data_IF_333285598221
#
_entry.id   IF_333285598221
#
_cell.length_a   1.000
_cell.length_b   1.000
_cell.length_c   1.000
_cell.angle_alpha   90.00
_cell.angle_beta   90.00
_cell.angle_gamma   90.00
#
_symmetry.space_group_name_H-M   'P 1'
#
loop_
_entity.id
_entity.type
_entity.pdbx_description
1 polymer ?
#
# COMPACT_ATOMS: atom_id res chain seq x y z
N UNK A 1 28.93 -29.54 -4.84
CA UNK A 1 27.78 -29.19 -4.88
C UNK A 1 27.57 -27.50 -5.39
N UNK A 2 27.10 -27.14 -6.65
CA UNK A 2 27.13 -25.96 -7.03
C UNK A 2 26.12 -25.26 -7.17
N UNK A 3 26.54 -23.90 -5.69
CA UNK A 3 25.09 -23.28 -5.29
C UNK A 3 24.57 -22.24 -6.54
N UNK A 4 23.14 -21.96 -6.74
CA UNK A 4 22.59 -21.34 -7.67
C UNK A 4 22.73 -19.76 -7.18
N UNK A 5 23.83 -18.97 -7.89
CA UNK A 5 23.20 -17.51 -7.84
C UNK A 5 22.84 -17.42 -8.28
N UNK A 6 21.39 -16.36 -8.12
CA UNK A 6 20.10 -15.87 -8.68
C UNK A 6 20.86 -14.51 -9.53
N UNK A 7 21.50 -14.30 -10.51
CA UNK A 7 21.98 -12.84 -11.09
C UNK A 7 20.87 -12.03 -11.45
N UNK A 8 19.67 -12.15 -11.75
CA UNK A 8 18.59 -11.26 -11.71
C UNK A 8 18.62 -10.29 -10.86
N UNK A 9 19.63 -8.78 -11.50
CA UNK A 9 19.30 -7.50 -10.58
C UNK A 9 17.73 -7.02 -10.99
N UNK A 10 17.33 -7.11 -10.14
CA UNK A 10 15.67 -6.33 -10.00
C UNK A 10 15.74 -4.93 -10.30
N UNK A 11 15.54 -4.57 -11.81
CA UNK A 11 15.19 -3.63 -12.36
C UNK A 11 13.75 -2.82 -11.12
N UNK A 12 14.21 -1.77 -10.20
CA UNK A 12 12.81 -0.49 -9.70
C UNK A 12 12.35 0.23 -10.94
N UNK A 13 11.28 0.33 -10.46
CA UNK A 13 10.50 1.24 -12.13
C UNK A 13 10.83 2.52 -11.49
N UNK A 14 10.84 2.79 -10.06
CA UNK A 14 11.06 4.38 -9.67
C UNK A 14 12.69 4.54 -9.54
N UNK A 15 13.40 5.44 -9.85
CA UNK A 15 14.59 6.26 -9.17
C UNK A 15 13.89 6.72 -7.61
N UNK A 16 15.09 5.88 -6.60
CA UNK A 16 14.86 6.09 -5.57
C UNK A 16 15.77 7.89 -5.13
N UNK A 17 15.13 8.76 -5.17
CA UNK A 17 16.06 10.13 -4.98
C UNK A 17 16.34 9.98 -3.47
N UNK A 18 17.76 9.22 -3.33
CA UNK A 18 18.07 8.97 -2.12
C UNK A 18 18.69 10.44 -1.86
N UNK A 19 19.03 11.27 -2.49
CA UNK A 19 19.13 12.72 -2.22
C UNK A 19 18.74 13.21 -0.94
N UNK A 20 18.95 13.76 0.27
CA UNK A 20 17.92 14.66 0.84
C UNK A 20 17.94 15.73 0.47
N UNK A 21 16.64 16.35 0.78
CA UNK A 21 16.33 17.70 0.23
C UNK A 21 17.18 18.47 0.55
N UNK A 22 17.31 19.45 -0.41
CA UNK A 22 18.29 20.24 0.30
C UNK A 22 17.92 21.35 1.84
N UNK A 23 18.63 21.79 2.62
CA UNK A 23 18.01 22.45 3.75
C UNK A 23 17.64 23.62 3.18
N UNK A 24 16.26 23.97 3.69
CA UNK A 24 15.41 24.96 4.09
C UNK A 24 16.58 26.24 4.85
N UNK A 25 17.13 26.35 4.67
CA UNK A 25 18.00 27.46 4.96
C UNK A 25 17.44 29.03 4.28
N UNK A 26 16.99 30.00 5.09
CA UNK A 26 16.69 31.22 4.75
C UNK A 26 18.20 31.68 4.57
N UNK A 27 18.69 32.35 3.23
CA UNK A 27 20.07 33.45 3.03
C UNK A 27 20.00 33.89 4.55
N UNK A 28 21.30 34.12 5.00
CA UNK A 28 21.23 35.01 5.86
C UNK A 28 21.25 36.88 5.27
N UNK A 29 20.42 37.81 6.26
CA UNK A 29 20.24 39.08 5.47
C UNK A 29 21.77 39.81 5.36
N UNK A 30 22.25 40.16 4.40
CA UNK A 30 23.16 40.37 3.94
C UNK A 30 24.55 39.94 3.51
N UNK A 31 24.19 38.38 2.68
CA UNK A 31 24.52 37.71 1.91
C UNK A 31 25.00 38.16 0.65
N UNK A 32 26.35 38.06 0.27
CA UNK A 32 27.10 38.65 -0.84
C UNK A 32 26.48 37.67 -2.05
N UNK A 33 25.97 36.63 -1.87
CA UNK A 33 25.32 35.82 -2.97
C UNK A 33 23.59 36.09 -3.28
N UNK A 34 22.93 37.23 -2.78
CA UNK A 34 21.36 38.00 -2.42
C UNK A 34 21.91 39.08 -4.10
N UNK A 35 21.68 38.76 -5.13
CA UNK A 35 21.59 40.25 -6.10
C UNK A 35 21.59 41.52 -5.37
N UNK A 36 22.02 42.48 -5.97
CA UNK A 36 21.31 43.91 -5.28
C UNK A 36 20.00 43.95 -5.61
N UNK A 37 19.61 43.26 -7.23
CA UNK A 37 18.38 42.69 -7.19
C UNK A 37 17.20 42.29 -6.93
N UNK A 38 17.61 41.94 -5.65
CA UNK A 38 16.76 40.48 -4.69
C UNK A 38 15.30 40.58 -5.60
N UNK A 39 14.53 39.93 -6.18
CA UNK A 39 13.41 39.42 -6.37
C UNK A 39 12.16 40.19 -5.12
N UNK A 40 11.81 41.08 -5.41
CA UNK A 40 11.01 41.70 -4.87
C UNK A 40 10.25 40.67 -3.30
N UNK A 41 9.94 39.60 -3.70
CA UNK A 41 9.53 38.76 -2.74
C UNK A 41 10.68 37.87 -1.88
N UNK A 42 12.11 38.39 -1.82
CA UNK A 42 12.47 37.93 -0.96
C UNK A 42 13.17 38.61 0.29
N UNK A 43 12.59 40.13 0.19
CA UNK A 43 12.54 40.66 1.24
C UNK A 43 10.60 40.76 1.59
N UNK A 44 10.23 40.13 1.11
CA UNK A 44 8.96 40.10 1.52
C UNK A 44 8.46 39.66 2.79
N UNK A 45 7.83 39.81 3.56
CA UNK A 45 7.35 39.39 5.20
C UNK A 45 6.57 38.61 4.83
N UNK A 46 6.36 37.06 4.32
CA UNK A 46 5.25 35.81 4.72
C UNK A 46 4.45 36.28 5.59
N UNK A 47 3.56 36.77 5.70
CA UNK A 47 2.30 36.93 6.74
C UNK A 47 1.59 35.94 6.34
N UNK A 48 0.53 35.24 7.11
CA UNK A 48 -0.51 34.35 6.36
C UNK A 48 -1.75 34.99 5.74
N UNK A 49 -2.40 34.67 5.22
CA UNK A 49 -3.73 35.24 4.73
C UNK A 49 -4.60 35.51 5.65
N UNK A 50 -5.42 36.77 5.39
CA UNK A 50 -6.81 36.60 6.71
C UNK A 50 -7.59 35.53 6.79
N UNK A 51 -7.51 34.68 5.34
CA UNK A 51 -8.88 33.36 4.81
C UNK A 51 -7.61 32.06 5.42
N UNK A 52 -6.69 32.36 5.51
CA UNK A 52 -6.14 31.00 5.64
C UNK A 52 -6.55 30.34 6.88
N UNK A 53 -6.85 29.21 6.46
CA UNK A 53 -7.65 27.87 7.86
C UNK A 53 -8.65 28.19 7.91
N UNK A 54 -9.35 29.66 7.34
CA UNK A 54 -11.08 29.48 7.26
C UNK A 54 -11.50 29.60 6.09
N UNK A 55 -11.02 28.91 5.11
CA UNK A 55 -11.37 28.50 3.65
C UNK A 55 -12.61 27.49 3.93
N UNK A 56 -13.86 28.10 3.05
CA UNK A 56 -14.44 27.20 3.14
C UNK A 56 -14.07 25.76 1.75
N UNK A 57 -13.70 24.92 2.45
CA UNK A 57 -13.38 23.41 1.65
C UNK A 57 -14.83 23.13 0.47
N UNK A 58 -14.51 22.79 -0.72
CA UNK A 58 -15.25 22.34 -1.53
C UNK A 58 -16.34 21.37 -0.91
N UNK A 59 -17.23 21.15 -1.00
CA UNK A 59 -18.17 20.14 -0.96
C UNK A 59 -17.90 18.67 -1.30
N UNK A 60 -16.72 17.60 -0.76
CA UNK A 60 -15.97 16.36 -1.15
C UNK A 60 -16.43 15.53 -0.88
N UNK A 61 -17.08 14.91 -2.12
CA UNK A 61 -17.66 14.00 -2.96
C UNK A 61 -17.08 13.11 -3.47
N UNK A 62 -17.15 11.41 -3.01
CA UNK A 62 -16.67 10.75 -4.15
C UNK A 62 -17.39 9.82 -5.04
N UNK A 63 -17.18 10.09 -6.20
CA UNK A 63 -17.71 10.05 -7.35
C UNK A 63 -18.02 8.46 -7.53
N UNK A 64 -16.87 7.55 -6.72
CA UNK A 64 -16.75 6.33 -7.29
C UNK A 64 -16.96 5.39 -5.80
N UNK A 65 -17.60 4.57 -5.84
CA UNK A 65 -18.39 3.67 -4.65
C UNK A 65 -18.53 2.02 -5.25
N UNK A 66 -17.43 1.36 -4.77
CA UNK A 66 -18.24 -0.07 -5.43
C UNK A 66 -17.67 -0.80 -4.63
N UNK A 67 -18.32 -2.10 -4.60
CA UNK A 67 -18.48 -2.60 -3.24
C UNK A 67 -18.55 -3.99 -3.71
N UNK A 68 -17.69 -5.50 -3.30
CA UNK A 68 -18.18 -6.49 -3.76
C UNK A 68 -17.62 -7.53 -2.84
N UNK A 69 -18.20 -9.25 -3.35
CA UNK A 69 -16.87 -10.44 -1.96
C UNK A 69 -16.55 -10.79 -3.68
N UNK A 70 -15.21 -10.59 -3.02
CA UNK A 70 -14.36 -10.90 -3.90
C UNK A 70 -13.09 -12.20 -4.08
N UNK A 71 -12.60 -12.70 -4.84
CA UNK A 71 -11.19 -13.68 -3.86
C UNK A 71 -10.05 -12.73 -3.99
N UNK A 72 -9.44 -13.04 -3.16
CA UNK A 72 -8.00 -12.53 -2.90
C UNK A 72 -6.69 -13.34 -2.89
N UNK A 73 -5.82 -12.84 -3.39
CA UNK A 73 -4.39 -13.65 -3.34
C UNK A 73 -3.35 -12.50 -2.88
N UNK A 74 -2.85 -12.89 -1.12
CA UNK A 74 -1.82 -11.43 -0.95
C UNK A 74 -0.44 -12.77 -0.93
N UNK A 75 0.03 -11.70 -1.94
CA UNK A 75 1.84 -12.33 -2.76
C UNK A 75 2.46 -11.52 -1.75
N UNK A 76 2.51 -10.41 -0.96
CA UNK A 76 3.18 -9.26 -0.29
C UNK A 76 2.95 -9.03 1.26
N UNK A 77 3.18 -8.98 2.48
CA UNK A 77 2.67 -8.44 3.40
C UNK A 77 3.41 -6.80 3.04
N UNK A 78 4.21 -7.00 3.24
CA UNK A 78 5.10 -5.63 2.90
C UNK A 78 6.51 -5.47 1.95
N UNK A 79 6.79 -4.42 1.71
CA UNK A 79 8.05 -4.18 0.49
C UNK A 79 9.24 -5.44 0.17
N UNK A 80 8.85 -6.50 -0.56
CA UNK A 80 10.31 -7.29 -0.45
C UNK A 80 9.74 -8.59 0.75
N UNK A 81 8.68 -8.49 1.58
CA UNK A 81 8.36 -9.41 2.59
C UNK A 81 7.11 -10.08 1.46
N UNK A 82 7.65 -11.17 1.38
CA UNK A 82 6.40 -12.52 0.86
C UNK A 82 5.64 -12.58 1.53
N UNK A 83 4.29 -13.21 1.25
CA UNK A 83 3.04 -13.19 2.95
C UNK A 83 3.40 -14.55 2.95
N UNK A 84 3.52 -15.49 4.06
CA UNK A 84 3.39 -16.83 4.28
C UNK A 84 1.97 -17.31 3.73
N UNK A 85 0.97 -16.85 4.01
CA UNK A 85 -0.12 -17.25 3.71
C UNK A 85 -0.59 -16.96 2.48
N UNK A 86 -0.51 -17.43 1.02
CA UNK A 86 -1.30 -17.00 -0.28
C UNK A 86 -2.08 -17.49 -1.05
N UNK A 87 -2.59 -18.13 -0.07
CA UNK A 87 -3.94 -18.77 -0.62
C UNK A 87 -5.03 -18.09 -0.85
N UNK A 88 -5.95 -18.34 -2.03
CA UNK A 88 -6.77 -17.63 -2.44
C UNK A 88 -8.03 -17.91 -1.02
N UNK A 89 -8.71 -16.69 -0.49
CA UNK A 89 -9.41 -16.02 0.32
C UNK A 89 -10.59 -15.30 0.18
N UNK A 90 -11.98 -15.42 0.51
CA UNK A 90 -13.06 -14.75 0.36
C UNK A 90 -12.81 -13.91 1.42
N UNK A 91 -12.95 -12.12 0.61
CA UNK A 91 -12.82 -11.18 1.14
C UNK A 91 -14.34 -9.88 0.83
N UNK A 92 -14.62 -9.47 1.53
CA UNK A 92 -14.89 -7.95 0.93
C UNK A 92 -14.31 -7.20 0.48
N UNK A 93 -14.40 -6.25 -0.69
CA UNK A 93 -13.58 -5.48 -0.93
C UNK A 93 -14.75 -4.10 -0.95
N UNK A 94 -13.99 -2.75 -0.63
CA UNK A 94 -14.13 -1.95 -0.79
C UNK A 94 -13.47 -0.65 -1.52
N UNK A 95 -13.79 -0.17 -2.82
CA UNK A 95 -13.29 0.78 -3.44
C UNK A 95 -13.70 2.52 -3.02
N UNK A 96 -13.73 3.09 -2.26
CA UNK A 96 -14.07 4.57 -2.25
C UNK A 96 -13.00 5.33 -2.48
N UNK A 97 -13.22 5.94 -3.81
CA UNK A 97 -12.36 7.09 -4.31
C UNK A 97 -11.40 6.40 -4.86
N UNK A 98 -9.77 6.64 -3.93
CA UNK A 98 -8.52 6.09 -4.12
C UNK A 98 -8.28 4.96 -2.98
N UNK A 99 -9.50 4.98 -2.19
CA UNK A 99 -9.25 4.18 -0.75
C UNK A 99 -9.42 2.91 -1.25
N UNK A 100 -8.76 2.02 -1.08
CA UNK A 100 -9.72 0.23 -1.11
C UNK A 100 -8.79 -0.47 -0.05
N UNK A 101 -10.24 -1.09 0.30
CA UNK A 101 -10.17 -1.13 1.97
C UNK A 101 -10.55 -2.93 1.51
N UNK A 102 -10.42 -3.67 2.39
CA UNK A 102 -10.45 -5.13 2.15
C UNK A 102 -10.52 -5.78 3.59
N UNK A 103 -12.17 -6.36 4.03
CA UNK A 103 -12.59 -6.49 5.13
C UNK A 103 -12.70 -7.93 5.29
N UNK A 104 -12.92 -8.87 6.01
CA UNK A 104 -12.89 -10.39 6.23
C UNK A 104 -14.28 -10.69 6.12
N UNK A 105 -14.40 -11.84 5.40
CA UNK A 105 -15.93 -12.10 4.59
C UNK A 105 -16.33 -13.05 6.01
N UNK A 106 -17.80 -13.28 6.54
CA UNK A 106 -18.33 -14.69 7.00
C UNK A 106 -18.71 -15.68 6.51
N UNK A 107 -18.53 -16.91 6.57
CA UNK A 107 -19.11 -17.99 5.73
C UNK A 107 -18.54 -18.73 4.65
N UNK A 108 -17.13 -19.70 5.01
CA UNK A 108 -16.24 -19.59 4.27
C UNK A 108 -16.19 -21.38 3.89
N UNK A 109 -17.40 -22.22 3.74
CA UNK A 109 -17.34 -23.31 3.73
C UNK A 109 -17.77 -24.06 2.15
N UNK A 110 -18.79 -23.04 1.21
CA UNK A 110 -19.07 -23.65 -0.24
C UNK A 110 -18.70 -23.13 -0.88
N UNK A 111 -18.16 -21.94 -1.08
CA UNK A 111 -17.73 -20.99 -2.02
C UNK A 111 -15.60 -21.51 -2.43
N UNK A 112 -14.98 -21.79 -1.50
CA UNK A 112 -13.60 -22.31 -1.71
C UNK A 112 -13.38 -23.74 -2.10
N UNK A 113 -14.40 -24.31 -1.51
CA UNK A 113 -14.85 -25.48 -2.37
C UNK A 113 -15.12 -25.53 -4.21
N UNK A 114 -16.21 -24.71 -4.31
CA UNK A 114 -16.33 -24.39 -5.66
C UNK A 114 -15.67 -23.49 -6.60
N UNK A 115 -14.80 -22.53 -5.78
CA UNK A 115 -13.71 -22.18 -6.64
C UNK A 115 -11.76 -22.57 -6.63
N UNK A 116 -11.63 -23.58 -5.46
CA UNK A 116 -10.57 -24.56 -5.24
C UNK A 116 -9.67 -23.91 -4.25
N UNK A 117 -10.25 -22.85 -3.55
CA UNK A 117 -9.56 -21.99 -2.65
C UNK A 117 -9.89 -22.41 -1.08
N UNK A 118 -9.86 -23.43 -0.42
CA UNK A 118 -9.86 -24.16 0.31
C UNK A 118 -8.68 -24.50 0.68
N UNK A 119 -8.29 -24.48 2.17
CA UNK A 119 -7.45 -25.57 2.96
C UNK A 119 -7.64 -26.36 2.49
N UNK A 120 -6.93 -27.45 1.16
CA UNK A 120 -7.21 -28.89 1.28
C UNK A 120 -5.77 -29.89 1.58
N UNK A 121 -6.26 -29.68 3.17
CA UNK A 121 -5.94 -30.10 4.36
C UNK A 121 -6.76 -31.40 4.99
N UNK A 122 -7.41 -32.06 3.99
CA UNK A 122 -8.21 -32.98 4.95
C UNK A 122 -7.28 -34.08 4.95
N UNK A 123 -6.61 -34.66 6.15
CA UNK A 123 -6.13 -35.02 6.31
C UNK A 123 -7.48 -36.25 6.20
N UNK A 124 -7.26 -37.28 5.45
CA UNK A 124 -7.99 -38.54 5.06
C UNK A 124 -8.12 -39.42 6.86
N UNK A 125 -8.59 -38.99 7.59
CA UNK A 125 -8.37 -40.54 8.53
C UNK A 125 -8.07 -42.01 8.18
N UNK A 126 -7.38 -42.22 7.75
CA UNK A 126 -7.26 -43.49 7.46
C UNK A 126 -8.13 -44.20 8.85
N UNK A 127 -9.42 -44.91 8.20
CA UNK A 127 -10.67 -45.71 8.57
C UNK A 127 -9.17 -47.06 9.49
N UNK A 128 -9.05 -47.27 10.96
CA UNK A 128 -8.48 -47.73 11.69
C UNK A 128 -9.09 -49.19 11.20
N UNK A 129 -8.15 -50.21 11.16
CA UNK A 129 -8.29 -51.52 10.38
C UNK A 129 -9.41 -52.22 12.13
N UNK A 130 -10.37 -52.98 12.27
CA UNK A 130 -10.69 -53.64 13.08
C UNK A 130 -10.01 -54.90 13.49
N UNK A 131 -9.49 -54.79 15.03
CA UNK A 131 -8.40 -55.91 15.48
C UNK A 131 -9.75 -57.21 15.18
N UNK A 132 -9.13 -58.46 14.37
CA UNK A 132 -9.83 -59.76 14.55
C UNK A 132 -9.81 -60.39 15.74
N UNK A 133 -10.67 -61.31 16.24
CA UNK A 133 -10.89 -61.66 17.51
C UNK A 133 -9.66 -62.89 17.78
#
# INVERSE_FOLDING_TARGET
GIGRTSTLKRRRSMPEIMAAPPPYTLPPVGSPFLPVNAHPLAQARIVPRDDEGRETLPGYSNAILLRGVMPRKMEFTAPGVQAKDRKWRRVVCELEGTAFRVYRCAGEGWWERAVGAGDGAVFSAVPAKPAKP
#
